data_IF_501698017207
#
_entry.id   IF_501698017207
#
_cell.length_a   1.000
_cell.length_b   1.000
_cell.length_c   1.000
_cell.angle_alpha   90.00
_cell.angle_beta   90.00
_cell.angle_gamma   90.00
#
_symmetry.space_group_name_H-M   'P 1'
#
loop_
_entity.id
_entity.type
_entity.pdbx_description
1 polymer ?
#
# COMPACT_ATOMS: atom_id res chain seq x y z
N UNK A 1 -7.45 -3.32 -7.27
CA UNK A 1 -8.63 -3.68 -6.14
C UNK A 1 -9.12 -2.35 -5.46
N UNK A 2 -9.92 -2.57 -5.17
CA UNK A 2 -10.92 -1.23 -3.94
C UNK A 2 -10.34 -1.20 -2.85
N UNK A 3 -9.31 -0.42 -2.34
CA UNK A 3 -8.64 -0.11 -1.23
C UNK A 3 -9.75 0.51 -0.23
N UNK A 4 -10.37 0.15 0.65
CA UNK A 4 -11.08 0.29 1.75
C UNK A 4 -10.50 0.59 2.59
N UNK A 5 -10.94 1.97 3.58
CA UNK A 5 -10.23 3.11 4.90
C UNK A 5 -10.40 1.57 6.33
N UNK A 6 -9.27 2.16 7.22
CA UNK A 6 -10.33 1.62 8.37
C UNK A 6 -11.70 1.94 8.86
N UNK A 7 -12.03 3.41 8.53
CA UNK A 7 -13.62 3.94 9.30
C UNK A 7 -14.27 3.35 7.73
N UNK A 8 -14.51 2.70 6.53
CA UNK A 8 -15.06 2.20 6.05
C UNK A 8 -15.38 0.62 6.61
N UNK A 9 -13.93 -0.01 7.42
CA UNK A 9 -14.56 -1.73 7.66
C UNK A 9 -14.64 -1.59 9.36
N UNK A 10 -14.99 -0.57 9.90
CA UNK A 10 -15.64 -0.63 10.98
C UNK A 10 -17.02 -0.12 11.12
N UNK A 11 -17.63 0.38 9.48
CA UNK A 11 -18.69 0.51 9.32
C UNK A 11 -19.53 -0.72 8.68
N UNK A 12 -18.63 -1.71 8.29
CA UNK A 12 -18.94 -3.21 7.38
C UNK A 12 -18.60 -4.28 8.60
N UNK A 13 -19.78 -4.22 10.22
CA UNK A 13 -19.49 -5.77 10.76
C UNK A 13 -19.49 -7.15 10.26
N UNK A 14 -19.03 -7.74 10.62
CA UNK A 14 -19.49 -9.21 10.10
C UNK A 14 -21.25 -9.67 10.74
N UNK A 15 -21.44 -9.89 9.54
CA UNK A 15 -22.83 -10.80 9.90
C UNK A 15 -23.41 -11.81 10.34
N UNK A 16 -24.32 -12.28 11.39
CA UNK A 16 -24.93 -13.44 11.82
C UNK A 16 -24.23 -14.60 10.71
N UNK A 17 -24.64 -14.45 10.06
CA UNK A 17 -24.54 -15.39 8.73
C UNK A 17 -22.62 -15.79 8.64
N UNK A 18 -21.82 -14.52 7.98
CA UNK A 18 -20.36 -14.56 8.27
C UNK A 18 -19.81 -15.71 9.18
N UNK A 19 -20.25 -15.53 10.47
CA UNK A 19 -19.90 -15.93 11.72
C UNK A 19 -20.01 -17.21 11.69
N UNK A 20 -21.50 -17.90 11.50
CA UNK A 20 -21.92 -18.68 11.05
C UNK A 20 -20.47 -20.06 9.71
N UNK A 21 -20.32 -18.76 9.06
CA UNK A 21 -19.56 -20.00 7.85
C UNK A 21 -18.23 -20.06 8.75
N UNK A 22 -17.41 -18.94 9.36
CA UNK A 22 -16.15 -18.96 9.68
C UNK A 22 -16.28 -20.16 10.42
N UNK A 23 -17.20 -20.39 11.55
CA UNK A 23 -17.58 -20.89 12.41
C UNK A 23 -17.07 -22.64 11.79
N UNK A 24 -17.79 -22.66 10.63
CA UNK A 24 -17.91 -24.32 10.15
C UNK A 24 -17.14 -24.12 9.31
N UNK A 25 -16.21 -23.31 9.19
CA UNK A 25 -15.02 -23.76 8.22
C UNK A 25 -14.31 -24.85 8.78
N UNK A 26 -14.14 -25.81 7.57
CA UNK A 26 -13.22 -27.31 8.05
C UNK A 26 -11.89 -26.72 7.05
N UNK A 27 -11.13 -26.65 7.11
CA UNK A 27 -9.47 -26.00 6.20
C UNK A 27 -8.98 -27.60 6.58
N UNK A 28 -8.94 -28.42 5.32
CA UNK A 28 -8.18 -29.26 5.00
C UNK A 28 -6.89 -29.47 4.29
N UNK A 29 -5.94 -29.87 5.19
CA UNK A 29 -4.80 -29.74 4.46
C UNK A 29 -4.27 -29.94 3.44
N UNK A 30 -3.59 -29.51 2.18
CA UNK A 30 -3.58 -29.82 0.61
C UNK A 30 -2.01 -29.83 0.40
N UNK A 31 -1.25 -30.55 -0.59
CA UNK A 31 -0.52 -29.86 -0.99
C UNK A 31 0.35 -28.41 -1.11
N UNK A 32 -0.22 -27.90 -1.41
CA UNK A 32 0.12 -26.51 -1.65
C UNK A 32 0.08 -25.55 0.15
N UNK A 33 -0.96 -26.10 1.14
CA UNK A 33 -0.83 -25.48 2.53
C UNK A 33 -1.16 -26.60 3.33
N UNK A 34 0.15 -27.15 3.41
CA UNK A 34 0.60 -28.45 4.29
C UNK A 34 0.45 -27.61 5.79
N UNK A 35 0.32 -28.75 6.05
CA UNK A 35 -0.26 -28.52 8.20
C UNK A 35 1.92 -28.30 8.88
N UNK A 36 1.49 -27.05 9.63
CA UNK A 36 2.70 -26.46 9.79
C UNK A 36 3.00 -27.30 11.27
N UNK A 37 4.33 -27.94 11.81
CA UNK A 37 4.49 -28.47 12.78
C UNK A 37 5.00 -27.03 13.82
N UNK A 38 4.91 -27.60 15.07
CA UNK A 38 5.26 -27.08 16.49
C UNK A 38 6.48 -26.36 16.61
N UNK A 39 7.53 -26.74 16.03
CA UNK A 39 8.98 -26.35 15.86
C UNK A 39 8.93 -25.23 14.52
N UNK A 40 8.05 -25.49 13.54
CA UNK A 40 8.04 -24.51 12.50
C UNK A 40 7.08 -23.45 13.11
N UNK A 41 6.13 -23.08 13.52
CA UNK A 41 5.80 -22.31 14.46
C UNK A 41 6.37 -21.17 15.17
N UNK A 42 7.41 -21.51 16.09
CA UNK A 42 8.52 -21.15 16.84
C UNK A 42 9.43 -20.49 16.09
N UNK A 43 9.94 -20.85 14.89
CA UNK A 43 10.36 -19.70 14.00
C UNK A 43 9.75 -18.80 13.57
N UNK A 44 8.24 -18.45 13.76
CA UNK A 44 7.78 -17.28 13.05
C UNK A 44 8.09 -15.85 13.87
N UNK A 45 8.54 -14.99 13.12
CA UNK A 45 8.99 -13.73 13.48
C UNK A 45 7.91 -12.96 13.21
N UNK A 46 7.40 -11.43 13.87
CA UNK A 46 6.83 -10.43 13.55
C UNK A 46 7.45 -9.56 12.24
N UNK A 47 6.75 -9.15 10.93
CA UNK A 47 7.50 -8.81 9.74
C UNK A 47 8.42 -7.75 10.12
N UNK A 48 8.02 -6.96 11.50
CA UNK A 48 8.68 -5.98 11.48
C UNK A 48 10.26 -6.12 12.02
N UNK A 49 10.38 -7.08 12.61
CA UNK A 49 11.54 -7.89 13.28
C UNK A 49 12.30 -8.43 12.44
N UNK A 50 11.61 -8.97 11.51
CA UNK A 50 12.65 -9.78 9.87
C UNK A 50 12.85 -8.53 8.88
N UNK A 51 11.54 -7.53 8.77
CA UNK A 51 12.03 -6.47 8.19
C UNK A 51 12.19 -4.96 8.19
N UNK A 52 13.17 -4.91 9.31
CA UNK A 52 13.35 -3.48 9.98
C UNK A 52 13.48 -2.24 9.10
N UNK A 53 13.38 -2.05 7.64
CA UNK A 53 13.53 -1.09 7.09
C UNK A 53 12.13 -1.15 6.26
N UNK A 54 11.33 -2.51 6.53
CA UNK A 54 10.47 -2.46 5.98
C UNK A 54 9.48 -1.49 5.12
N UNK A 55 9.20 -0.73 6.64
CA UNK A 55 8.23 0.56 6.59
C UNK A 55 8.80 1.94 5.80
N UNK A 56 10.24 1.86 5.64
CA UNK A 56 10.76 2.56 4.47
C UNK A 56 9.88 2.61 3.27
N UNK A 57 9.26 1.27 2.96
CA UNK A 57 8.61 1.28 1.26
C UNK A 57 7.16 2.10 1.21
N UNK A 58 6.66 2.56 2.83
CA UNK A 58 5.64 3.39 2.48
C UNK A 58 5.78 4.71 3.14
N UNK A 59 7.15 5.00 3.83
CA UNK A 59 7.60 6.45 4.05
C UNK A 59 7.14 7.45 3.16
N UNK A 60 6.03 7.56 2.42
CA UNK A 60 6.36 9.26 1.95
C UNK A 60 6.83 10.15 2.74
N UNK A 61 8.12 10.23 2.85
CA UNK A 61 9.14 10.99 3.34
C UNK A 61 9.31 12.37 3.71
N UNK A 62 8.58 12.75 2.39
CA UNK A 62 7.82 13.76 2.33
C UNK A 62 6.57 14.56 2.03
N UNK A 63 6.51 15.48 2.82
CA UNK A 63 4.53 16.23 3.34
C UNK A 63 4.48 16.82 2.04
N UNK A 64 3.38 16.57 1.00
CA UNK A 64 3.37 17.28 -0.31
C UNK A 64 2.12 17.97 0.29
N UNK A 65 2.01 19.53 -0.26
CA UNK A 65 0.97 20.39 0.45
C UNK A 65 0.70 20.66 -1.75
N UNK A 66 -0.80 20.34 -1.54
CA UNK A 66 -1.48 20.31 -2.66
C UNK A 66 -1.70 21.65 -2.79
N UNK A 67 -1.40 22.46 -3.96
CA UNK A 67 -1.54 23.91 -4.52
C UNK A 67 -2.12 23.99 -5.87
N UNK A 68 -2.87 25.04 -5.69
CA UNK A 68 -3.23 25.24 -7.89
C UNK A 68 -2.10 26.37 -8.15
N UNK A 69 -1.58 25.66 -9.58
CA UNK A 69 -0.53 26.34 -10.45
C UNK A 69 -0.87 26.74 -11.78
N UNK A 70 -1.05 27.17 -12.67
CA UNK A 70 -1.01 27.64 -13.82
C UNK A 70 0.57 27.43 -14.22
N UNK A 71 0.15 26.26 -15.23
CA UNK A 71 1.50 26.11 -15.92
C UNK A 71 1.06 25.77 -17.98
N UNK A 72 2.14 26.19 -18.58
CA UNK A 72 1.67 26.76 -19.87
C UNK A 72 1.46 24.94 -20.58
N UNK A 73 1.02 25.57 -21.75
CA UNK A 73 0.24 24.46 -21.94
C UNK A 73 1.10 23.34 -22.89
N UNK A 74 2.13 23.62 -23.57
CA UNK A 74 3.07 23.27 -24.06
C UNK A 74 4.01 22.31 -23.20
N UNK A 75 4.30 23.05 -22.22
CA UNK A 75 4.62 22.52 -21.10
C UNK A 75 4.42 21.12 -20.62
N UNK A 76 3.26 21.39 -20.22
CA UNK A 76 2.24 20.60 -19.46
C UNK A 76 2.24 19.07 -20.79
N UNK A 77 2.34 19.45 -21.88
CA UNK A 77 1.27 18.50 -23.05
C UNK A 77 3.02 17.91 -23.09
N UNK A 78 4.16 18.32 -23.14
CA UNK A 78 5.81 17.63 -23.26
C UNK A 78 5.59 17.05 -21.63
N UNK A 79 5.30 17.50 -20.75
CA UNK A 79 5.31 16.60 -19.45
C UNK A 79 4.64 15.45 -19.26
N UNK A 80 3.23 15.59 -19.91
CA UNK A 80 2.29 14.68 -20.01
C UNK A 80 2.92 13.34 -20.68
N UNK A 81 3.64 13.53 -21.84
CA UNK A 81 3.84 12.49 -22.96
C UNK A 81 5.15 11.94 -22.41
N UNK A 82 5.93 11.97 -21.48
CA UNK A 82 6.45 11.01 -20.87
C UNK A 82 6.17 10.15 -20.13
N UNK A 83 4.45 10.07 -19.90
CA UNK A 83 3.69 8.86 -19.36
C UNK A 83 3.70 9.04 -17.68
N UNK A 84 3.51 7.57 -17.45
CA UNK A 84 2.82 8.03 -16.08
C UNK A 84 3.75 8.57 -15.15
N UNK A 85 3.84 9.57 -14.37
CA UNK A 85 5.06 9.89 -13.37
C UNK A 85 5.03 10.99 -13.44
N UNK A 86 4.53 11.95 -14.43
CA UNK A 86 4.49 13.13 -15.08
C UNK A 86 4.47 14.14 -13.96
N UNK A 87 3.89 14.29 -12.78
CA UNK A 87 3.43 15.10 -11.59
C UNK A 87 5.00 14.91 -10.77
N UNK A 88 4.92 13.48 -10.47
CA UNK A 88 6.45 13.64 -9.93
C UNK A 88 7.68 14.20 -10.24
N UNK A 89 7.93 14.18 -11.52
CA UNK A 89 8.60 14.53 -12.47
C UNK A 89 8.54 16.63 -12.54
N UNK A 90 7.44 16.87 -12.58
CA UNK A 90 6.93 18.36 -12.35
C UNK A 90 7.79 18.56 -10.91
N UNK A 91 7.41 17.35 -9.58
CA UNK A 91 8.01 18.00 -8.41
C UNK A 91 9.70 18.07 -8.70
N UNK A 92 10.26 17.37 -9.22
CA UNK A 92 11.63 16.77 -9.11
C UNK A 92 12.45 17.90 -10.10
N UNK A 93 11.99 18.22 -11.17
CA UNK A 93 12.24 19.83 -11.73
C UNK A 93 12.38 20.79 -10.70
N UNK A 94 10.81 21.20 -10.45
CA UNK A 94 11.30 22.19 -9.03
C UNK A 94 12.34 22.27 -8.11
N UNK A 95 12.18 21.29 -7.21
CA UNK A 95 12.99 20.48 -5.92
C UNK A 95 14.07 20.92 -7.16
N UNK A 96 14.90 20.38 -7.87
CA UNK A 96 16.35 20.65 -9.09
C UNK A 96 16.29 22.18 -9.13
N UNK A 97 15.58 23.13 -9.70
CA UNK A 97 15.56 24.31 -9.17
C UNK A 97 15.50 25.14 -8.21
N UNK A 98 15.34 24.73 -7.42
CA UNK A 98 14.80 25.45 -6.08
C UNK A 98 16.00 25.01 -4.99
N UNK A 99 16.35 24.36 -5.30
CA UNK A 99 17.44 23.01 -3.96
C UNK A 99 18.42 22.85 -4.43
N UNK A 100 19.23 22.72 -6.10
CA UNK A 100 19.50 21.96 -6.20
C UNK A 100 19.97 20.60 -6.57
#
# INVERSE_FOLDING_TARGET
MKTMTLDDLLKNPLTENDKKIIANARPIATEDCPEQTDEQLKQFKPWYEVHPKGNDIYKVSVKKTAVSLRIDNDVLAALKATGKGYQSRINNILRKAVLG
#
